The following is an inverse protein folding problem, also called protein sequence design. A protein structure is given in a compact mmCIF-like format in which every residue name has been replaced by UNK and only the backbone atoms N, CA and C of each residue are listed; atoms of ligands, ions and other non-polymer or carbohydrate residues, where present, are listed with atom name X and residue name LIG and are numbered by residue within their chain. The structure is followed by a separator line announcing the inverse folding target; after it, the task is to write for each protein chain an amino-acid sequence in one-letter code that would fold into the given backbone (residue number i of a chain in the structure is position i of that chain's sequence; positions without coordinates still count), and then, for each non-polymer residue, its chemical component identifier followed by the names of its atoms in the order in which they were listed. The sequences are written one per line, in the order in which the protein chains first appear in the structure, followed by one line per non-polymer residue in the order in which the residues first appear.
data_IF_598322329701
#
_entry.id   IF_598322329701
#
_cell.length_a   1.000
_cell.length_b   1.000
_cell.length_c   1.000
_cell.angle_alpha   90.00
_cell.angle_beta   90.00
_cell.angle_gamma   90.00
#
_symmetry.space_group_name_H-M   'P 1'
#
loop_
_entity.id
_entity.type
_entity.pdbx_description
1 polymer ?
#
# COMPACT_ATOMS: atom_id res chain seq x y z
N UNK A 1 0.44 1.08 -3.27
CA UNK A 1 0.30 -0.05 -4.18
C UNK A 1 -0.91 0.30 -4.72
N UNK A 2 -0.64 0.22 -6.08
CA UNK A 2 -1.41 0.02 -7.46
C UNK A 2 -2.11 -1.41 -7.66
N UNK A 3 -3.52 -1.12 -7.83
CA UNK A 3 -4.54 -2.50 -7.72
C UNK A 3 -5.24 -1.95 -8.62
N UNK A 4 -4.64 -1.84 -10.01
CA UNK A 4 -5.20 -1.80 -10.95
C UNK A 4 -5.62 -3.36 -11.95
N UNK A 5 -6.11 -3.10 -12.75
CA UNK A 5 -6.81 -4.79 -13.78
C UNK A 5 -4.97 -4.73 -14.55
N UNK A 6 -4.26 -4.29 -14.88
CA UNK A 6 -3.06 -4.56 -15.04
C UNK A 6 -2.01 -5.03 -14.02
N UNK A 7 -2.15 -4.93 -12.87
CA UNK A 7 -1.65 -5.50 -12.05
C UNK A 7 -1.72 -6.44 -11.94
N UNK A 8 -3.23 -7.67 -11.94
CA UNK A 8 -3.90 -8.33 -11.69
C UNK A 8 -3.08 -9.95 -11.60
N UNK A 9 -1.86 -10.16 -12.66
CA UNK A 9 -0.99 -11.30 -12.26
C UNK A 9 0.51 -11.04 -11.55
N UNK A 10 0.14 -9.54 -10.60
CA UNK A 10 1.67 -9.25 -10.10
C UNK A 10 0.98 -9.05 -8.29
N UNK A 11 -0.38 -8.66 -7.97
CA UNK A 11 -1.07 -8.40 -7.03
C UNK A 11 -0.43 -9.16 -5.87
N UNK A 12 -0.60 -10.44 -6.20
CA UNK A 12 -0.45 -11.35 -5.46
C UNK A 12 1.10 -11.72 -4.90
N UNK A 13 1.86 -11.61 -5.91
CA UNK A 13 3.62 -11.99 -5.58
C UNK A 13 3.87 -10.61 -4.83
N UNK A 14 2.84 -9.32 -5.48
CA UNK A 14 3.45 -8.15 -4.46
C UNK A 14 2.89 -8.06 -2.66
N UNK A 15 2.35 -8.63 -2.34
CA UNK A 15 0.96 -9.04 -1.32
C UNK A 15 2.34 -9.65 -0.59
N UNK A 16 2.83 -10.96 -0.73
CA UNK A 16 3.55 -11.67 -0.11
C UNK A 16 4.85 -11.00 -0.10
N UNK A 17 5.65 -11.10 -1.18
CA UNK A 17 7.03 -10.00 -0.86
C UNK A 17 6.58 -8.68 -0.08
N UNK A 18 5.66 -7.68 0.55
CA UNK A 18 5.62 -7.23 1.31
C UNK A 18 5.63 -8.00 2.50
N UNK A 19 4.07 -8.59 2.60
CA UNK A 19 4.25 -9.58 3.98
C UNK A 19 5.77 -9.95 4.56
N UNK A 20 6.41 -10.72 3.66
CA UNK A 20 8.20 -11.45 3.81
C UNK A 20 9.06 -10.28 4.33
N UNK A 21 8.71 -9.08 3.66
CA UNK A 21 9.76 -8.00 4.24
C UNK A 21 9.43 -7.48 5.12
N UNK A 22 8.30 -7.52 5.94
CA UNK A 22 7.49 -6.65 7.19
C UNK A 22 7.91 -7.42 8.25
N UNK A 23 7.74 -9.36 8.23
CA UNK A 23 8.12 -10.19 9.10
C UNK A 23 9.68 -10.33 8.91
N UNK A 24 10.89 -10.29 8.05
CA UNK A 24 11.85 -10.25 7.71
C UNK A 24 11.98 -8.66 8.77
N UNK A 25 11.83 -7.24 8.54
CA UNK A 25 12.72 -6.48 9.27
C UNK A 25 12.02 -6.62 11.09
N UNK A 26 10.94 -7.14 10.89
CA UNK A 26 10.68 -7.35 12.53
C UNK A 26 11.56 -8.25 13.21
N UNK A 27 12.06 -9.41 12.71
CA UNK A 27 12.85 -10.19 13.23
C UNK A 27 14.44 -9.73 13.16
N UNK A 28 15.08 -9.19 11.95
CA UNK A 28 16.44 -7.78 11.68
C UNK A 28 15.85 -6.71 13.38
N UNK A 29 15.02 -6.06 13.58
CA UNK A 29 15.06 -5.45 15.19
C UNK A 29 14.81 -6.40 16.42
N UNK A 30 14.48 -7.04 16.53
CA UNK A 30 14.60 -8.08 17.55
C UNK A 30 16.06 -8.71 17.65
N UNK A 31 16.99 -9.36 16.84
CA UNK A 31 18.28 -9.60 16.56
C UNK A 31 19.12 -8.20 16.71
N UNK A 32 18.53 -6.65 16.49
CA UNK A 32 19.20 -6.05 16.98
C UNK A 32 19.10 -5.09 18.53
N UNK A 33 18.17 -6.43 19.48
CA UNK A 33 17.60 -5.57 20.75
C UNK A 33 16.53 -4.86 20.75
N UNK A 34 16.30 -4.62 19.90
CA UNK A 34 14.87 -3.36 19.90
C UNK A 34 13.68 -4.30 19.27
N UNK A 35 12.33 -3.40 19.96
CA UNK A 35 11.01 -4.04 19.96
C UNK A 35 10.83 -4.54 18.29
N UNK A 36 9.94 -5.77 18.75
CA UNK A 36 9.05 -6.16 17.09
C UNK A 36 8.81 -5.01 16.69
N UNK A 37 7.65 -4.34 17.15
CA UNK A 37 6.72 -3.29 17.12
C UNK A 37 7.26 -2.02 17.00
N UNK A 38 8.69 -1.65 17.05
CA UNK A 38 9.10 -0.35 17.03
C UNK A 38 8.99 -0.16 15.52
N UNK A 39 8.50 -0.23 14.66
CA UNK A 39 7.19 0.35 13.37
C UNK A 39 6.52 -0.02 13.24
N UNK A 40 5.54 0.60 12.33
CA UNK A 40 4.28 0.65 11.82
C UNK A 40 4.30 0.53 10.14
N UNK A 41 3.30 0.12 9.98
CA UNK A 41 3.18 -0.03 8.27
C UNK A 41 1.65 -0.17 8.15
N UNK A 42 1.37 0.62 7.05
CA UNK A 42 -0.08 1.15 5.95
C UNK A 42 0.36 0.79 5.13
N UNK A 43 -0.78 0.22 4.45
CA UNK A 43 -1.03 -0.30 3.15
C UNK A 43 -2.32 0.78 2.50
N UNK A 44 -2.12 1.97 1.81
CA UNK A 44 -3.06 2.47 0.75
C UNK A 44 -2.89 2.01 -0.37
N UNK A 45 -4.47 1.40 -1.08
CA UNK A 45 -4.63 0.79 -2.23
C UNK A 45 -5.26 1.55 -3.56
N UNK A 46 -4.45 2.18 -4.23
CA UNK A 46 -5.21 2.97 -5.04
C UNK A 46 -5.50 2.44 -6.48
N UNK A 47 -6.78 2.65 -7.38
CA UNK A 47 -7.39 2.66 -8.84
C UNK A 47 -7.34 3.72 -9.87
N UNK A 48 -7.70 3.15 -10.67
CA UNK A 48 -8.06 4.46 -12.04
C UNK A 48 -9.67 5.09 -11.29
N UNK A 49 -9.96 6.11 -11.57
CA UNK A 49 -11.45 6.96 -11.32
C UNK A 49 -12.31 6.38 -11.86
N UNK A 50 -12.32 5.21 -13.26
CA UNK A 50 -12.94 4.21 -14.16
C UNK A 50 -13.73 2.96 -12.43
N UNK A 51 -13.06 2.85 -11.38
CA UNK A 51 -13.01 1.75 -10.66
C UNK A 51 -14.19 2.40 -9.71
N UNK A 52 -14.91 1.61 -8.89
CA UNK A 52 -16.15 1.93 -8.03
C UNK A 52 -15.45 3.04 -6.73
N UNK A 53 -16.04 4.06 -6.99
CA UNK A 53 -15.91 5.16 -5.96
C UNK A 53 -15.33 4.74 -4.92
N UNK A 54 -15.86 3.67 -3.69
CA UNK A 54 -15.55 2.73 -3.07
C UNK A 54 -14.42 1.93 -2.86
N UNK A 55 -13.39 1.86 -4.00
CA UNK A 55 -12.46 0.93 -4.24
C UNK A 55 -11.44 2.40 -5.35
N UNK A 56 -11.51 3.19 -5.42
CA UNK A 56 -10.47 4.17 -6.28
C UNK A 56 -9.28 4.55 -4.74
N UNK A 57 -10.02 4.60 -3.58
CA UNK A 57 -8.57 4.40 -2.40
C UNK A 57 -9.38 3.69 -1.70
N UNK A 58 -8.47 2.42 -1.06
CA UNK A 58 -8.46 1.59 0.09
C UNK A 58 -7.15 2.06 1.12
N UNK A 59 -7.62 2.01 2.06
CA UNK A 59 -6.49 1.84 3.32
C UNK A 59 -6.62 1.19 4.13
N UNK A 60 -5.52 0.23 4.92
CA UNK A 60 -5.53 -0.20 6.28
C UNK A 60 -5.19 0.58 7.53
N UNK A 61 -5.38 -0.15 8.40
CA UNK A 61 -4.95 0.61 10.07
C UNK A 61 -3.24 0.72 9.75
N UNK A 62 -2.41 1.25 10.20
CA UNK A 62 -1.49 1.39 10.79
C UNK A 62 -1.10 -0.01 11.48
N UNK A 63 -0.25 -1.33 11.14
CA UNK A 63 -0.42 -2.13 11.63
C UNK A 63 1.38 -2.39 12.04
N UNK A 64 1.26 -2.97 13.03
CA UNK A 64 2.90 -3.24 13.94
C UNK A 64 3.39 -4.92 13.27
N UNK A 65 2.09 -5.76 12.99
CA UNK A 65 2.31 -6.90 12.74
C UNK A 65 1.73 -7.50 11.46
N UNK A 66 3.15 -7.91 10.53
CA UNK A 66 2.54 -8.65 9.27
C UNK A 66 1.11 -9.24 9.30
N UNK A 67 0.77 -10.48 9.98
CA UNK A 67 -0.43 -11.15 10.20
C UNK A 67 -1.57 -10.05 9.85
N UNK A 68 -1.63 -9.21 10.63
CA UNK A 68 -2.95 -8.04 10.54
C UNK A 68 -2.96 -7.44 9.17
N UNK A 69 -1.84 -6.73 8.95
CA UNK A 69 -1.48 -6.27 7.45
C UNK A 69 -1.97 -6.86 5.91
N UNK A 70 -1.61 -8.33 6.42
CA UNK A 70 -1.98 -9.93 5.38
C UNK A 70 -3.41 -9.75 5.58
N UNK A 71 -4.79 -9.61 6.40
CA UNK A 71 -5.56 -9.81 6.64
C UNK A 71 -6.21 -8.67 5.56
N UNK A 72 -5.96 -7.78 5.80
CA UNK A 72 -6.41 -6.51 4.91
C UNK A 72 -6.02 -6.63 3.40
N UNK A 73 -4.84 -6.90 3.25
CA UNK A 73 -4.13 -7.20 1.53
C UNK A 73 -4.88 -8.26 0.87
N UNK A 74 -5.48 -9.69 1.84
CA UNK A 74 -6.70 -10.72 1.42
C UNK A 74 -7.68 -9.97 1.15
N UNK A 75 -8.01 -9.04 1.61
CA UNK A 75 -9.62 -8.22 0.82
C UNK A 75 -9.51 -7.48 -0.30
N UNK A 76 -8.32 -7.12 -1.02
CA UNK A 76 -8.06 -6.44 -2.13
C UNK A 76 -7.72 -7.12 -3.37
N UNK A 77 -8.43 -6.63 -4.19
CA UNK A 77 -8.87 -7.41 -5.52
C UNK A 77 -7.82 -6.67 -6.33
N UNK A 78 -7.34 -7.06 -8.04
CA UNK A 78 -7.35 -6.05 -8.94
C UNK A 78 -9.18 -5.37 -9.47
N UNK A 79 -8.76 -3.82 -9.92
CA UNK A 79 -10.07 -3.24 -10.43
C UNK A 79 -9.86 -2.32 -11.27
N UNK A 80 -10.87 -2.06 -12.11
CA UNK A 80 -10.77 -0.75 -12.87
C UNK A 80 -9.55 -0.82 -14.31
N UNK A 81 -9.52 -0.42 -15.20
CA UNK A 81 -8.70 -0.49 -16.65
C UNK A 81 -7.78 -0.81 -16.72
N UNK A 82 -6.73 -0.69 -17.50
CA UNK A 82 -5.23 -1.58 -17.41
C UNK A 82 -4.61 -0.12 -17.61
N UNK A 83 -5.17 1.22 -17.62
CA UNK A 83 -4.77 2.49 -18.46
C UNK A 83 -4.20 3.22 -16.92
N UNK A 84 -3.48 4.01 -17.24
CA UNK A 84 -3.12 5.25 -16.26
C UNK A 84 -4.03 4.70 -14.99
N UNK A 85 -3.12 5.04 -14.03
CA UNK A 85 -3.36 5.22 -11.86
C UNK A 85 -3.75 6.69 -11.77
N UNK A 86 -4.73 6.62 -10.65
CA UNK A 86 -4.77 7.73 -9.81
C UNK A 86 -3.78 7.56 -8.77
N UNK A 87 -2.46 7.59 -9.01
CA UNK A 87 -1.80 7.49 -7.69
C UNK A 87 -1.43 8.92 -7.02
N UNK A 88 -1.82 9.94 -7.31
CA UNK A 88 -2.15 11.26 -6.93
C UNK A 88 -2.77 11.03 -5.18
N UNK A 89 -4.14 9.79 -5.29
CA UNK A 89 -4.94 10.12 -4.11
C UNK A 89 -4.18 9.25 -2.91
N UNK A 90 -3.16 8.20 -3.60
CA UNK A 90 -2.47 7.64 -2.44
C UNK A 90 -1.29 8.48 -1.80
N UNK A 91 -0.87 9.43 -2.87
CA UNK A 91 0.37 10.29 -2.70
C UNK A 91 -0.28 11.63 -1.93
N UNK A 92 -1.46 12.11 -1.93
CA UNK A 92 -2.60 12.34 -1.01
C UNK A 92 -2.18 12.23 0.08
N UNK A 93 -3.02 10.99 0.41
CA UNK A 93 -3.26 10.33 1.56
C UNK A 93 -1.88 10.50 2.31
N UNK A 94 -0.74 10.11 1.76
CA UNK A 94 0.38 9.76 2.25
C UNK A 94 1.05 11.31 2.79
N UNK A 95 0.53 12.39 2.31
CA UNK A 95 0.66 13.66 2.93
C UNK A 95 0.21 14.02 3.91
N UNK A 96 -1.28 13.77 3.96
CA UNK A 96 -2.21 14.03 4.97
C UNK A 96 -1.80 12.95 6.21
N UNK A 97 -1.38 12.13 6.36
CA UNK A 97 -0.47 11.22 7.29
C UNK A 97 1.11 11.76 7.54
N UNK A 98 1.86 12.56 6.74
CA UNK A 98 2.95 13.38 7.03
C UNK A 98 2.84 13.98 7.84
N UNK A 99 1.43 14.60 8.17
CA UNK A 99 1.27 15.91 9.35
C UNK A 99 0.45 15.90 10.26
N UNK A 100 0.84 14.45 10.99
CA UNK A 100 0.35 13.96 11.74
C UNK A 100 1.75 13.59 12.89
N UNK A 101 1.17 13.81 14.29
CA UNK A 101 1.94 14.00 15.42
C UNK A 101 3.10 12.24 15.22
N UNK A 102 2.71 11.71 15.14
CA UNK A 102 3.01 10.25 14.13
C UNK A 102 3.52 10.07 13.32
N UNK A 103 4.20 11.00 12.22
CA UNK A 103 4.46 10.94 11.12
C UNK A 103 5.12 9.59 10.38
N UNK A 104 5.04 9.53 8.92
CA UNK A 104 5.38 8.73 8.12
C UNK A 104 6.76 9.07 7.44
N UNK A 105 7.55 8.28 8.19
CA UNK A 105 8.83 8.50 7.80
C UNK A 105 9.59 8.09 6.23
N UNK A 106 8.80 7.40 5.15
CA UNK A 106 8.90 6.68 4.43
C UNK A 106 7.73 6.23 3.57
N UNK A 107 7.61 6.64 2.61
CA UNK A 107 6.85 6.09 1.28
C UNK A 107 7.63 5.16 0.37
N UNK A 108 7.05 3.57 0.03
CA UNK A 108 7.47 2.98 -0.93
C UNK A 108 5.82 2.68 -1.75
N UNK A 109 6.68 3.11 -2.90
CA UNK A 109 5.50 3.38 -4.29
C UNK A 109 5.48 1.88 -5.02
N UNK A 110 4.49 1.73 -5.33
CA UNK A 110 4.01 0.50 -6.39
C UNK A 110 3.29 0.32 -7.28
N UNK A 111 3.50 0.26 -8.62
CA UNK A 111 2.70 -0.26 -9.57
C UNK A 111 3.65 -0.20 -10.81
N UNK A 112 2.44 -0.27 -11.86
CA UNK A 112 3.39 -1.01 -13.33
C UNK A 112 3.10 -0.25 -14.20
N UNK A 113 2.24 1.01 -14.01
CA UNK A 113 1.12 1.89 -14.89
C UNK A 113 1.75 3.29 -14.55
N UNK A 114 1.81 4.38 -15.74
CA UNK A 114 1.62 5.90 -15.23
C UNK A 114 1.11 6.58 -14.33
N UNK A 115 1.31 7.47 -14.29
CA UNK A 115 0.25 8.41 -13.09
C UNK A 115 -0.98 8.96 -14.37
N UNK A 116 -2.36 8.90 -13.90
CA UNK A 116 -3.30 10.01 -14.47
C UNK A 116 -2.67 11.11 -15.40
N UNK A 117 -3.41 11.76 -16.32
CA UNK A 117 -2.63 13.39 -16.73
C UNK A 117 -3.90 14.28 -16.20
N UNK A 118 -3.78 15.90 -17.00
CA UNK A 118 -4.83 16.53 -16.40
C UNK A 118 -6.17 15.94 -16.78
N UNK A 119 -6.34 15.15 -18.09
CA UNK A 119 -7.37 15.14 -19.22
C UNK A 119 -8.30 13.84 -18.54
N UNK A 120 -7.62 12.91 -17.86
CA UNK A 120 -8.29 12.12 -17.11
C UNK A 120 -9.91 12.52 -16.01
#
# INVERSE_FOLDING_TARGET
MDATGSMSSLLSATKDTVCTMFQRASVVLEEKGLSKDAFSMQFAVYRNYSSSDNKILEVSSWETKASNLRAFMNTIGPEGDHFNVAIELGLCHAVKESELEDSISQVILIGNAPANTQQE
#
